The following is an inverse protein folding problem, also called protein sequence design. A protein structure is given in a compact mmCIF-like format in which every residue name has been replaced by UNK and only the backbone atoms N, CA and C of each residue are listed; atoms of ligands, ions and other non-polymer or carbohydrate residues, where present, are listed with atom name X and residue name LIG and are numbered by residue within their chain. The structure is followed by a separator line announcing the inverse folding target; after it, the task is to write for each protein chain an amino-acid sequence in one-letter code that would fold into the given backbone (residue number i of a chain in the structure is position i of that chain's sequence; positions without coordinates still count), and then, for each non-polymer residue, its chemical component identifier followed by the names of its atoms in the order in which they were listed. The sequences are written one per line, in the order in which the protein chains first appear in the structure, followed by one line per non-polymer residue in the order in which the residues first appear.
data_IF_798820018304
#
_entry.id   IF_798820018304
#
_cell.length_a   1.000
_cell.length_b   1.000
_cell.length_c   1.000
_cell.angle_alpha   90.00
_cell.angle_beta   90.00
_cell.angle_gamma   90.00
#
_symmetry.space_group_name_H-M   'P 1'
#
loop_
_entity.id
_entity.type
_entity.pdbx_description
1 polymer ?
#
# COMPACT_ATOMS: atom_id res chain seq x y z
N UNK A 1 -12.80 45.40 23.75
CA UNK A 1 -11.03 44.66 23.35
C UNK A 1 -11.16 43.68 23.48
N UNK A 2 -11.07 42.90 25.65
CA UNK A 2 -11.20 41.29 25.88
C UNK A 2 -12.06 40.84 24.81
N UNK A 3 -13.23 40.61 24.91
CA UNK A 3 -14.42 40.42 24.17
C UNK A 3 -13.87 39.95 22.44
N UNK A 4 -13.37 41.16 22.04
CA UNK A 4 -13.17 40.96 20.49
C UNK A 4 -12.16 39.76 20.55
N UNK A 5 -10.68 40.05 21.44
CA UNK A 5 -9.68 38.83 21.41
C UNK A 5 -10.20 37.40 21.57
N UNK A 6 -11.20 37.42 22.67
CA UNK A 6 -11.55 36.04 23.04
C UNK A 6 -12.59 35.29 22.08
N UNK A 7 -13.18 36.04 21.12
CA UNK A 7 -13.68 35.40 20.12
C UNK A 7 -12.98 34.99 18.90
N UNK A 8 -12.16 35.80 18.56
CA UNK A 8 -10.88 35.31 17.43
C UNK A 8 -9.83 34.58 17.47
N UNK A 9 -9.96 34.54 19.21
CA UNK A 9 -9.05 33.15 19.84
C UNK A 9 -9.86 31.55 19.13
N UNK A 10 -10.65 31.80 19.87
CA UNK A 10 -12.11 30.75 19.87
C UNK A 10 -12.29 30.57 18.40
N UNK A 11 -12.42 31.46 17.26
CA UNK A 11 -12.68 31.30 16.23
C UNK A 11 -11.61 30.73 15.27
N UNK A 12 -10.38 30.87 15.85
CA UNK A 12 -9.15 30.27 15.36
C UNK A 12 -8.80 28.65 15.70
N UNK A 13 -9.01 28.58 16.63
CA UNK A 13 -9.30 27.37 17.54
C UNK A 13 -9.98 26.33 16.49
N UNK A 14 -10.95 26.83 16.51
CA UNK A 14 -12.06 25.96 15.91
C UNK A 14 -11.60 26.25 14.39
N UNK A 15 -10.60 26.89 13.78
CA UNK A 15 -10.89 26.71 12.17
C UNK A 15 -10.04 25.78 12.29
N UNK A 16 -8.55 26.10 12.98
CA UNK A 16 -7.62 25.01 13.10
C UNK A 16 -8.35 23.24 13.54
N UNK A 17 -8.90 22.98 14.00
CA UNK A 17 -9.58 21.38 14.22
C UNK A 17 -10.36 21.43 13.13
N UNK A 18 -11.33 22.25 12.23
CA UNK A 18 -12.07 22.18 11.17
C UNK A 18 -11.17 22.01 9.69
N UNK A 19 -10.03 22.11 9.74
CA UNK A 19 -9.13 22.36 8.26
C UNK A 19 -8.60 21.10 8.10
N UNK A 20 -8.84 20.18 9.10
CA UNK A 20 -8.27 18.51 8.75
C UNK A 20 -9.39 17.89 8.21
N UNK A 21 -10.36 18.35 8.34
CA UNK A 21 -12.24 17.52 7.97
C UNK A 21 -12.27 18.08 6.97
N UNK A 22 -11.79 19.47 6.57
CA UNK A 22 -12.31 20.25 5.16
C UNK A 22 -11.17 20.24 3.86
N UNK A 23 -9.85 19.92 4.39
CA UNK A 23 -9.02 19.54 3.42
C UNK A 23 -8.87 18.56 3.09
N UNK A 24 -9.34 17.27 2.23
CA UNK A 24 -9.34 16.46 1.55
C UNK A 24 -7.99 16.62 1.09
N UNK A 25 -7.30 16.11 1.28
CA UNK A 25 -5.54 15.49 1.07
C UNK A 25 -5.29 15.32 -0.35
N UNK A 26 -5.35 15.63 -1.34
CA UNK A 26 -5.48 14.30 -2.55
C UNK A 26 -4.16 13.02 -2.22
N UNK A 27 -4.89 12.41 -1.71
CA UNK A 27 -4.04 10.77 -1.65
C UNK A 27 -2.99 10.75 -2.65
N UNK A 28 -1.71 10.76 -2.36
CA UNK A 28 -0.75 10.96 -3.43
C UNK A 28 -0.89 9.40 -4.21
N UNK A 29 -1.08 8.79 -5.51
CA UNK A 29 -1.05 7.52 -6.26
C UNK A 29 0.04 6.63 -5.85
N UNK A 30 1.26 7.83 -5.94
CA UNK A 30 2.42 6.92 -6.13
C UNK A 30 2.84 6.34 -4.59
N UNK A 31 2.43 7.46 -3.46
CA UNK A 31 2.64 7.01 -2.14
C UNK A 31 2.18 6.19 -1.92
N UNK A 32 0.46 5.73 -2.43
CA UNK A 32 -0.72 4.40 -2.20
C UNK A 32 0.08 3.33 -2.62
N UNK A 33 0.46 3.48 -4.33
CA UNK A 33 1.66 2.54 -4.72
C UNK A 33 2.37 1.78 -3.83
N UNK A 34 3.46 2.71 -3.55
CA UNK A 34 4.59 2.33 -3.00
C UNK A 34 4.45 1.68 -1.26
N UNK A 35 2.96 2.08 -0.60
CA UNK A 35 2.40 1.57 0.33
C UNK A 35 1.63 -0.01 0.46
N UNK A 36 1.33 0.21 -0.66
CA UNK A 36 0.35 -1.39 -1.55
C UNK A 36 1.45 -2.71 -1.64
N UNK A 37 2.92 -1.81 -2.56
CA UNK A 37 3.50 -3.12 -2.50
C UNK A 37 4.84 -3.23 -1.28
N UNK A 38 4.93 -2.60 -0.30
CA UNK A 38 5.56 -2.81 1.28
C UNK A 38 4.70 -3.66 1.84
N UNK A 39 2.87 -3.39 1.28
CA UNK A 39 2.54 -4.26 2.73
C UNK A 39 2.54 -5.85 2.13
N UNK A 40 2.28 -6.29 0.16
CA UNK A 40 3.19 -7.08 -0.09
C UNK A 40 4.20 -7.83 0.30
N UNK A 41 5.19 -7.41 0.40
CA UNK A 41 6.66 -7.26 0.54
C UNK A 41 6.70 -7.95 1.84
N UNK A 42 6.03 -7.26 2.85
CA UNK A 42 6.19 -7.71 4.70
C UNK A 42 5.12 -8.85 4.53
N UNK A 43 4.06 -9.30 4.23
CA UNK A 43 3.33 -10.17 4.31
C UNK A 43 3.99 -11.39 3.25
N UNK A 44 4.45 -11.67 2.11
CA UNK A 44 5.90 -12.58 1.75
C UNK A 44 6.84 -12.76 2.97
N UNK A 45 7.25 -11.88 3.27
CA UNK A 45 8.60 -12.50 4.23
C UNK A 45 8.08 -13.03 5.71
N UNK A 46 6.53 -12.61 5.80
CA UNK A 46 5.89 -13.41 7.09
C UNK A 46 5.74 -14.65 6.79
N UNK A 47 5.54 -14.90 5.63
CA UNK A 47 5.63 -16.03 5.27
C UNK A 47 6.36 -17.26 5.19
N UNK A 48 7.71 -16.96 5.18
CA UNK A 48 8.95 -17.15 4.97
C UNK A 48 9.66 -17.48 6.31
N UNK A 49 9.17 -16.50 6.69
CA UNK A 49 8.87 -16.95 8.58
C UNK A 49 8.66 -17.94 8.98
N UNK A 50 7.25 -18.16 8.95
CA UNK A 50 6.22 -19.32 9.41
C UNK A 50 7.10 -20.83 8.37
N UNK A 51 7.43 -20.90 7.77
CA UNK A 51 8.14 -21.92 6.50
C UNK A 51 9.25 -22.22 7.44
N UNK A 52 9.53 -21.37 7.71
CA UNK A 52 11.71 -21.48 8.60
C UNK A 52 10.75 -21.77 10.25
N UNK A 53 10.10 -21.41 10.86
CA UNK A 53 9.38 -22.07 12.40
C UNK A 53 9.14 -23.46 12.02
N UNK A 54 8.52 -23.60 10.63
CA UNK A 54 7.19 -25.01 10.91
C UNK A 54 8.87 -25.96 10.28
N UNK A 55 10.15 -25.86 9.58
CA UNK A 55 11.13 -26.36 9.95
C UNK A 55 11.80 -26.68 11.17
N UNK A 56 12.20 -25.35 12.08
CA UNK A 56 12.52 -25.95 13.29
C UNK A 56 11.65 -26.85 13.83
N UNK A 57 10.41 -26.73 13.84
CA UNK A 57 9.49 -27.15 14.63
C UNK A 57 9.75 -29.10 14.23
N UNK A 58 9.36 -29.27 12.80
CA UNK A 58 9.94 -30.16 11.94
C UNK A 58 11.18 -30.92 12.64
N UNK A 59 12.36 -30.15 13.01
CA UNK A 59 14.03 -30.68 13.38
C UNK A 59 13.40 -31.25 14.60
N UNK A 60 12.71 -30.29 15.66
CA UNK A 60 12.29 -30.97 16.74
C UNK A 60 11.82 -32.05 16.70
N UNK A 61 10.94 -32.74 15.96
CA UNK A 61 10.23 -33.71 15.97
C UNK A 61 8.62 -33.58 17.06
N UNK A 62 8.65 -32.42 16.92
CA UNK A 62 7.19 -31.55 17.49
C UNK A 62 5.88 -31.47 16.69
N UNK A 63 6.11 -31.74 15.36
CA UNK A 63 5.20 -32.21 14.27
C UNK A 63 5.42 -33.07 13.15
N UNK A 64 4.40 -33.75 13.48
CA UNK A 64 4.85 -34.82 12.17
C UNK A 64 5.01 -34.88 10.57
N UNK A 65 5.81 -35.41 9.88
CA UNK A 65 6.34 -35.58 8.74
C UNK A 65 4.95 -35.15 7.83
N UNK A 66 3.68 -35.45 7.96
CA UNK A 66 2.56 -35.47 6.83
C UNK A 66 1.97 -33.95 7.39
N UNK A 67 1.79 -33.91 8.71
CA UNK A 67 1.33 -32.30 9.15
C UNK A 67 2.55 -31.30 8.68
N UNK A 68 3.75 -31.60 8.19
CA UNK A 68 5.27 -30.73 7.99
C UNK A 68 4.16 -30.68 6.38
N UNK A 69 4.27 -31.60 5.85
CA UNK A 69 4.25 -31.61 4.47
C UNK A 69 2.95 -30.90 3.99
N UNK A 70 1.80 -31.32 4.90
CA UNK A 70 0.67 -30.57 4.86
C UNK A 70 0.79 -28.69 4.75
N UNK A 71 1.19 -28.38 5.73
CA UNK A 71 1.28 -26.86 6.12
C UNK A 71 2.44 -26.28 5.22
N UNK A 72 3.52 -26.98 4.75
CA UNK A 72 4.18 -26.70 4.32
C UNK A 72 3.76 -26.62 2.52
N UNK A 73 3.32 -27.20 1.51
CA UNK A 73 2.31 -27.16 1.05
C UNK A 73 1.44 -25.92 0.78
N UNK A 74 0.50 -25.70 2.26
CA UNK A 74 0.02 -24.74 2.15
C UNK A 74 0.22 -23.33 1.96
N UNK A 75 1.84 -23.12 3.11
CA UNK A 75 2.60 -22.20 2.60
C UNK A 75 2.81 -21.40 1.84
N UNK A 76 3.65 -22.16 0.62
CA UNK A 76 4.00 -22.21 -0.53
C UNK A 76 3.16 -21.55 -1.60
N UNK A 77 1.92 -22.54 -1.65
CA UNK A 77 0.59 -21.96 -2.20
C UNK A 77 0.45 -20.20 -1.65
N UNK A 78 0.20 -19.91 -0.35
CA UNK A 78 0.17 -18.82 -0.13
C UNK A 78 1.36 -17.40 -0.18
N UNK A 79 2.63 -18.07 -0.37
CA UNK A 79 3.72 -17.30 -0.88
C UNK A 79 3.87 -17.47 -3.01
N UNK A 80 2.52 -18.43 -3.26
CA UNK A 80 2.68 -17.65 -4.43
C UNK A 80 2.03 -16.82 -4.89
N UNK A 81 0.20 -16.99 -4.56
CA UNK A 81 -1.06 -15.90 -4.94
C UNK A 81 -0.12 -14.55 -4.19
N UNK A 82 0.61 -14.03 -3.05
CA UNK A 82 1.49 -13.22 -3.11
C UNK A 82 2.69 -12.52 -3.95
N UNK A 83 2.85 -13.68 -4.76
CA UNK A 83 3.68 -13.25 -5.43
C UNK A 83 2.89 -13.04 -6.99
N UNK A 84 2.04 -13.59 -7.42
CA UNK A 84 1.10 -12.99 -8.42
C UNK A 84 0.28 -11.86 -8.06
N UNK A 85 -0.07 -11.83 -7.12
CA UNK A 85 -0.78 -10.22 -6.83
C UNK A 85 0.27 -8.99 -6.61
N UNK A 86 1.63 -9.14 -6.26
CA UNK A 86 2.76 -8.56 -6.53
C UNK A 86 3.00 -8.12 -7.81
N UNK A 87 3.10 -8.96 -8.76
CA UNK A 87 2.98 -8.80 -10.42
C UNK A 87 1.80 -7.80 -10.65
N UNK A 88 0.40 -8.31 -10.62
CA UNK A 88 -0.47 -7.52 -10.74
C UNK A 88 -0.21 -6.32 -10.78
N UNK A 89 -0.56 -6.21 -9.45
CA UNK A 89 -0.59 -4.68 -8.89
C UNK A 89 0.98 -3.65 -9.57
N UNK A 90 2.00 -4.38 -10.14
CA UNK A 90 2.99 -3.22 -10.47
C UNK A 90 2.74 -3.58 -11.84
N UNK A 91 1.64 -4.35 -12.57
CA UNK A 91 1.83 -4.67 -14.03
C UNK A 91 0.57 -3.12 -13.95
N UNK A 92 -0.48 -2.99 -13.23
CA UNK A 92 -1.07 -2.19 -13.17
C UNK A 92 -0.90 -0.95 -12.93
N UNK A 93 -0.09 -0.65 -12.01
CA UNK A 93 0.44 0.59 -12.06
C UNK A 93 1.19 1.54 -13.22
N UNK A 94 2.08 0.21 -13.98
CA UNK A 94 3.02 0.73 -14.78
C UNK A 94 1.93 0.86 -16.05
N UNK A 95 0.69 0.39 -16.35
CA UNK A 95 -0.28 0.89 -17.45
C UNK A 95 -1.19 1.94 -16.98
N UNK A 96 -1.09 2.22 -16.09
CA UNK A 96 -1.91 3.35 -15.25
C UNK A 96 -0.78 4.99 -15.84
N UNK A 97 0.22 4.42 -15.47
CA UNK A 97 2.01 5.84 -16.19
C UNK A 97 1.47 5.81 -17.36
N UNK A 98 1.95 5.01 -17.86
CA UNK A 98 1.49 4.72 -19.71
C UNK A 98 0.51 5.54 -20.23
N UNK A 99 -0.55 5.13 -19.70
CA UNK A 99 -1.93 6.08 -20.19
C UNK A 99 -1.96 7.32 -19.34
N UNK A 100 -1.58 7.74 -18.63
CA UNK A 100 -1.70 9.40 -17.75
C UNK A 100 -0.49 10.01 -19.11
N UNK A 101 0.61 9.29 -18.86
CA UNK A 101 1.23 10.25 -20.46
C UNK A 101 0.98 10.54 -21.67
N UNK A 102 0.32 9.10 -22.05
CA UNK A 102 -0.08 9.67 -23.27
C UNK A 102 -1.30 10.46 -23.46
N UNK A 103 -1.92 10.63 -22.33
CA UNK A 103 -2.96 11.82 -22.40
C UNK A 103 -2.46 13.37 -22.16
N UNK A 104 -1.32 13.31 -21.34
CA UNK A 104 -0.80 14.73 -21.25
C UNK A 104 0.27 15.01 -22.52
N UNK A 105 0.99 14.39 -23.29
CA UNK A 105 1.18 13.83 -24.30
C UNK A 105 0.50 14.59 -25.05
N UNK A 106 -0.46 14.29 -25.60
CA UNK A 106 -1.57 14.50 -26.82
C UNK A 106 -2.61 16.10 -26.19
N UNK A 107 -2.57 16.29 -24.90
CA UNK A 107 -2.92 17.58 -24.76
C UNK A 107 -1.74 18.85 -24.63
N UNK A 108 -0.33 18.37 -24.76
CA UNK A 108 0.19 19.42 -24.72
C UNK A 108 1.07 19.30 -26.20
N UNK A 109 0.66 18.93 -26.97
CA UNK A 109 0.57 19.28 -28.59
C UNK A 109 -0.38 19.57 -29.64
N UNK A 110 -1.56 20.05 -28.87
CA UNK A 110 -2.68 20.94 -29.02
C UNK A 110 -3.12 22.02 -28.96
N UNK A 111 -1.47 22.56 -28.70
CA UNK A 111 -1.24 24.18 -28.78
C UNK A 111 -0.66 25.14 -29.24
N UNK A 112 0.02 24.22 -30.47
CA UNK A 112 0.72 24.70 -31.45
C UNK A 112 0.45 24.72 -32.96
N UNK A 113 -0.55 25.61 -32.81
CA UNK A 113 -0.74 25.83 -34.09
C UNK A 113 -0.16 27.54 -34.79
N UNK A 114 0.43 27.73 -35.58
CA UNK A 114 1.08 28.71 -35.95
C UNK A 114 0.33 30.16 -36.58
#
# INVERSE_FOLDING_TARGET
MTVLIVTLLVAASVAVLAYPLLVRRPVDPDEQAEELSLGLRKARDRVYEEIRVLQQEYFLETVSQEEYTEQLQAARLRAAELLAQQQQVQQTLRSIGEGVEEQMGRAGDGGRDP
#
